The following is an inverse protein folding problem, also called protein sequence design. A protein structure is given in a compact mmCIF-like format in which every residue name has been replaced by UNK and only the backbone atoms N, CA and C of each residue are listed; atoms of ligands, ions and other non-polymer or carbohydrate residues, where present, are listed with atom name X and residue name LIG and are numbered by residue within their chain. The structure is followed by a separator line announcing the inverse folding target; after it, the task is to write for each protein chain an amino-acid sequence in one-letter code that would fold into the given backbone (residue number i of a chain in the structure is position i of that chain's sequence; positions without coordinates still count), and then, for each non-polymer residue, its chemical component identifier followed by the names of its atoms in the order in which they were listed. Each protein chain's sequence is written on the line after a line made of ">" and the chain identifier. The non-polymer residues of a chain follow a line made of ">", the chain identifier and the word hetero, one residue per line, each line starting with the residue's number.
data_IF_438866196069
#
_entry.id   IF_438866196069
#
_cell.length_a   1.000
_cell.length_b   1.000
_cell.length_c   1.000
_cell.angle_alpha   90.00
_cell.angle_beta   90.00
_cell.angle_gamma   90.00
#
_symmetry.space_group_name_H-M   'P 1'
#
loop_
_entity.id
_entity.type
_entity.pdbx_description
1 polymer ?
#
# COMPACT_ATOMS: atom_id res chain seq x y z
N UNK A 1 9.44 -8.41 -40.68
CA UNK A 1 9.18 -7.01 -39.68
C UNK A 1 8.18 -5.99 -40.02
N UNK A 2 7.48 -5.12 -38.83
CA UNK A 2 6.52 -4.50 -39.39
C UNK A 2 6.24 -2.85 -39.69
N UNK A 3 6.52 -2.67 -41.03
CA UNK A 3 6.72 -1.16 -41.41
C UNK A 3 6.15 0.17 -40.53
N UNK A 4 7.04 0.83 -40.28
CA UNK A 4 6.62 1.98 -39.44
C UNK A 4 6.39 3.14 -39.93
N UNK A 5 4.64 3.65 -39.93
CA UNK A 5 3.88 4.29 -40.48
C UNK A 5 4.24 5.77 -40.38
N UNK A 6 4.53 6.75 -39.59
CA UNK A 6 4.86 7.22 -39.01
C UNK A 6 5.49 7.48 -37.50
N UNK A 7 5.16 8.89 -36.77
CA UNK A 7 5.29 9.34 -35.63
C UNK A 7 4.92 9.58 -34.78
N UNK A 8 4.70 10.22 -33.62
CA UNK A 8 3.69 10.44 -32.65
C UNK A 8 2.91 12.09 -33.01
N UNK A 9 3.81 12.60 -34.02
CA UNK A 9 3.28 13.50 -34.05
C UNK A 9 2.04 13.44 -35.31
N UNK A 10 2.62 12.04 -36.02
CA UNK A 10 1.27 11.72 -37.33
C UNK A 10 -0.39 11.26 -36.76
N UNK A 11 -0.15 11.12 -35.44
CA UNK A 11 -0.85 10.54 -34.21
C UNK A 11 -2.40 10.57 -35.19
N UNK A 12 -3.05 11.38 -35.33
CA UNK A 12 -4.70 12.09 -35.47
C UNK A 12 -4.74 11.68 -37.33
N UNK A 13 -3.49 12.06 -37.81
CA UNK A 13 -3.78 11.53 -38.99
C UNK A 13 -3.58 9.97 -39.42
N UNK A 14 -3.05 9.24 -39.05
CA UNK A 14 -2.77 7.45 -38.74
C UNK A 14 -4.26 6.73 -37.93
N UNK A 15 -4.72 7.54 -37.41
CA UNK A 15 -5.80 6.43 -36.47
C UNK A 15 -6.47 7.19 -37.52
N UNK A 16 -7.22 8.47 -38.10
CA UNK A 16 -7.86 8.41 -39.11
C UNK A 16 -7.85 7.35 -40.56
N UNK A 17 -6.97 7.47 -40.97
CA UNK A 17 -6.72 6.87 -41.81
C UNK A 17 -6.44 4.93 -42.20
N UNK A 18 -6.46 4.78 -40.62
CA UNK A 18 -6.10 3.07 -40.32
C UNK A 18 -7.36 2.77 -39.36
N UNK A 19 -8.43 3.54 -39.32
CA UNK A 19 -9.26 3.35 -38.58
C UNK A 19 -9.22 2.66 -37.01
N UNK A 20 -8.11 3.72 -36.26
CA UNK A 20 -7.42 2.69 -35.59
C UNK A 20 -8.44 2.97 -34.14
N UNK A 21 -8.80 2.22 -33.28
CA UNK A 21 -9.44 1.97 -31.85
C UNK A 21 -8.94 2.16 -30.79
N UNK A 22 -7.45 1.73 -30.99
CA UNK A 22 -6.80 1.60 -29.88
C UNK A 22 -5.23 2.04 -29.99
N UNK A 23 -4.56 2.84 -29.47
CA UNK A 23 -3.29 3.17 -29.06
C UNK A 23 -2.33 2.24 -28.35
N UNK A 24 -1.43 1.74 -28.65
CA UNK A 24 -0.83 0.85 -27.49
C UNK A 24 0.75 1.22 -27.75
N UNK A 25 1.19 1.93 -26.42
CA UNK A 25 2.05 2.66 -25.79
C UNK A 25 3.27 1.43 -25.64
N UNK A 26 4.38 0.91 -26.54
CA UNK A 26 5.03 -0.13 -26.11
C UNK A 26 6.80 0.36 -26.14
N UNK A 27 6.75 2.00 -25.31
CA UNK A 27 7.97 2.79 -25.21
C UNK A 27 8.43 2.43 -23.71
N UNK A 28 9.54 1.64 -23.18
CA UNK A 28 10.10 0.98 -22.03
C UNK A 28 10.38 2.48 -20.97
N UNK A 29 10.76 3.57 -21.66
CA UNK A 29 10.92 4.97 -20.63
C UNK A 29 10.04 6.11 -21.37
N UNK A 30 8.72 5.98 -21.57
CA UNK A 30 7.54 7.11 -22.14
C UNK A 30 7.97 7.88 -20.73
N UNK A 31 7.86 9.24 -20.80
CA UNK A 31 7.83 10.02 -19.58
C UNK A 31 6.28 10.67 -19.72
N UNK A 32 5.94 10.80 -18.33
CA UNK A 32 4.57 11.00 -17.75
C UNK A 32 3.65 12.23 -18.61
N UNK A 33 4.22 13.27 -18.99
CA UNK A 33 4.03 14.41 -19.75
C UNK A 33 3.69 13.87 -21.26
N UNK A 34 4.42 13.47 -22.30
CA UNK A 34 4.28 12.64 -23.39
C UNK A 34 2.77 11.55 -23.05
N UNK A 35 3.03 10.84 -22.08
CA UNK A 35 1.57 9.70 -21.80
C UNK A 35 0.65 10.97 -21.55
N UNK A 36 0.22 11.66 -20.31
CA UNK A 36 -1.09 12.68 -20.68
C UNK A 36 -1.26 13.52 -22.02
N UNK A 37 -0.36 14.15 -22.70
CA UNK A 37 -0.34 14.61 -24.01
C UNK A 37 -1.52 13.47 -24.83
N UNK A 38 -0.57 12.25 -24.71
CA UNK A 38 -1.08 11.15 -25.62
C UNK A 38 -2.60 10.91 -25.20
N UNK A 39 -2.89 10.39 -24.16
CA UNK A 39 -3.77 10.05 -23.26
C UNK A 39 -5.22 11.38 -24.03
N UNK A 40 -4.65 12.75 -23.49
CA UNK A 40 -5.25 13.96 -24.19
C UNK A 40 -5.76 13.53 -25.99
N UNK A 41 -4.98 13.47 -26.70
CA UNK A 41 -5.32 13.23 -28.14
C UNK A 41 -6.11 12.05 -28.25
N UNK A 42 -5.75 11.11 -27.34
CA UNK A 42 -6.69 9.54 -27.83
C UNK A 42 -7.80 9.79 -27.56
N UNK A 43 -7.92 10.46 -26.13
CA UNK A 43 -9.43 11.03 -25.57
C UNK A 43 -10.49 12.22 -26.94
N UNK A 44 -9.71 12.86 -27.40
CA UNK A 44 -10.34 13.89 -28.13
C UNK A 44 -10.53 12.85 -29.54
N UNK A 45 -9.70 11.58 -30.07
CA UNK A 45 -10.37 10.70 -30.93
C UNK A 45 -11.09 10.09 -30.91
N UNK A 46 -11.19 9.50 -29.43
CA UNK A 46 -12.34 8.72 -29.13
C UNK A 46 -11.29 6.76 -29.20
N UNK A 47 -10.22 7.49 -29.14
CA UNK A 47 -9.10 5.99 -28.95
C UNK A 47 -8.60 5.73 -27.90
N UNK A 48 -8.91 4.81 -27.47
CA UNK A 48 -8.15 4.15 -26.46
C UNK A 48 -6.67 4.37 -26.04
N UNK A 49 -6.14 4.80 -24.85
CA UNK A 49 -4.81 4.66 -25.10
C UNK A 49 -4.58 3.10 -23.96
N UNK A 50 -3.59 2.58 -24.39
CA UNK A 50 -3.20 1.56 -23.55
C UNK A 50 -1.84 1.54 -23.15
N UNK A 51 -1.06 1.08 -22.42
CA UNK A 51 0.53 0.67 -22.13
C UNK A 51 0.83 -0.54 -21.92
N UNK A 52 2.16 -0.91 -22.70
CA UNK A 52 2.70 -1.93 -22.45
C UNK A 52 3.56 -2.36 -21.41
N UNK A 53 3.36 -3.34 -20.17
CA UNK A 53 4.15 -3.36 -19.14
C UNK A 53 5.93 -3.83 -19.94
N UNK A 54 6.60 -2.75 -18.67
CA UNK A 54 8.12 -3.08 -19.09
C UNK A 54 8.82 -4.19 -19.11
N UNK A 55 9.61 -4.87 -20.31
CA UNK A 55 9.98 -6.29 -20.16
C UNK A 55 10.77 -6.89 -18.34
N UNK A 56 11.05 -6.31 -17.89
CA UNK A 56 11.48 -5.63 -16.40
C UNK A 56 10.40 -6.67 -15.42
N UNK A 57 8.93 -6.04 -15.94
CA UNK A 57 7.37 -6.37 -15.68
C UNK A 57 6.71 -7.94 -15.64
N UNK A 58 7.39 -8.24 -16.99
CA UNK A 58 6.97 -8.93 -17.37
C UNK A 58 7.49 -10.33 -16.93
N UNK A 59 8.50 -10.03 -16.80
CA UNK A 59 9.70 -11.48 -16.36
C UNK A 59 9.73 -11.45 -15.03
N UNK A 60 9.44 -10.48 -14.23
CA UNK A 60 9.21 -11.23 -12.87
C UNK A 60 8.12 -11.67 -12.22
N UNK A 61 7.12 -11.75 -13.24
CA UNK A 61 5.61 -12.50 -13.48
C UNK A 61 4.48 -11.03 -12.18
N UNK A 62 5.04 -9.89 -12.19
CA UNK A 62 4.10 -9.04 -11.85
C UNK A 62 3.08 -8.65 -12.63
N UNK A 63 3.21 -9.15 -14.01
CA UNK A 63 2.09 -8.59 -15.19
C UNK A 63 2.25 -9.38 -16.17
N UNK A 64 1.06 -9.81 -16.69
CA UNK A 64 1.36 -11.29 -17.64
C UNK A 64 1.38 -9.92 -19.11
N UNK A 65 2.04 -10.99 -20.27
CA UNK A 65 1.70 -10.12 -21.54
C UNK A 65 0.51 -9.62 -21.48
N UNK A 66 -0.90 -10.21 -21.52
CA UNK A 66 -1.40 -10.55 -21.84
C UNK A 66 -2.36 -8.75 -21.21
N UNK A 67 -1.30 -8.17 -20.21
CA UNK A 67 -2.86 -7.22 -19.57
C UNK A 67 -2.05 -5.90 -20.11
N UNK A 68 -2.49 -5.66 -21.54
CA UNK A 68 -2.46 -4.30 -22.15
C UNK A 68 -3.49 -3.81 -21.27
N UNK A 69 -2.79 -2.55 -20.40
CA UNK A 69 -3.31 -1.91 -19.26
C UNK A 69 -3.70 -0.67 -19.46
N UNK A 70 -5.29 0.03 -19.31
CA UNK A 70 -5.80 1.01 -19.10
C UNK A 70 -4.19 2.37 -18.22
N UNK A 71 -3.94 3.34 -18.92
CA UNK A 71 -3.75 4.45 -18.20
C UNK A 71 -3.87 4.13 -16.81
N UNK A 72 -2.27 4.37 -15.76
CA UNK A 72 -2.81 4.12 -14.50
C UNK A 72 -2.77 5.49 -13.66
N UNK A 73 -3.40 6.22 -12.71
CA UNK A 73 -2.93 7.19 -11.84
C UNK A 73 -1.02 7.60 -11.63
N UNK A 74 -0.70 6.28 -11.48
CA UNK A 74 0.91 6.08 -11.21
C UNK A 74 0.99 6.26 -12.94
N UNK A 75 1.06 6.03 -13.46
CA UNK A 75 1.71 6.37 -15.25
C UNK A 75 1.45 8.33 -15.47
N UNK A 76 0.22 8.60 -14.93
CA UNK A 76 0.08 10.07 -14.94
C UNK A 76 0.54 10.56 -14.08
N UNK A 77 1.15 10.17 -13.20
CA UNK A 77 1.65 10.56 -11.95
C UNK A 77 3.53 10.54 -12.68
N UNK A 78 3.55 9.53 -13.39
CA UNK A 78 5.18 9.58 -14.28
C UNK A 78 5.97 8.62 -12.87
N UNK A 79 5.12 8.39 -11.89
CA UNK A 79 6.14 7.52 -10.57
C UNK A 79 6.34 6.02 -11.36
N UNK A 80 7.77 5.71 -11.31
CA UNK A 80 7.49 4.03 -11.49
C UNK A 80 8.61 3.36 -10.34
N UNK A 81 8.01 2.03 -10.27
CA UNK A 81 8.71 0.98 -8.96
C UNK A 81 9.86 1.47 -9.01
N UNK A 82 10.25 1.50 -7.57
CA UNK A 82 12.36 1.24 -7.37
C UNK A 82 12.69 0.52 -7.22
N UNK A 83 13.42 -0.26 -8.23
CA UNK A 83 14.23 -1.87 -7.89
C UNK A 83 15.39 -1.38 -5.95
N UNK A 84 15.10 -2.47 -5.93
CA UNK A 84 15.48 -2.97 -4.45
C UNK A 84 16.13 -4.42 -4.31
N UNK A 85 16.37 -4.72 -3.54
CA UNK A 85 17.43 -5.79 -2.70
C UNK A 85 16.61 -6.71 -2.70
N UNK A 86 16.18 -7.55 -2.92
CA UNK A 86 15.04 -8.67 -3.24
C UNK A 86 15.41 -9.47 -2.23
N UNK A 87 16.91 -10.47 -2.34
CA UNK A 87 17.79 -11.50 -1.65
C UNK A 87 17.50 -11.39 -0.33
N UNK A 88 17.91 -9.95 0.64
CA UNK A 88 17.71 -9.76 1.67
C UNK A 88 15.98 -10.01 2.48
N UNK A 89 14.98 -9.12 1.61
CA UNK A 89 13.62 -9.69 1.86
C UNK A 89 13.43 -10.84 1.99
N UNK A 90 13.87 -11.49 0.90
CA UNK A 90 13.32 -13.37 1.05
C UNK A 90 13.49 -14.30 2.30
N UNK A 91 15.58 -13.71 2.56
CA UNK A 91 15.67 -14.52 4.15
C UNK A 91 14.81 -13.75 4.88
N UNK A 92 14.45 -12.65 4.70
CA UNK A 92 13.83 -12.23 5.97
C UNK A 92 12.15 -12.78 6.41
N UNK A 93 11.90 -13.29 5.24
CA UNK A 93 10.69 -13.99 5.23
C UNK A 93 10.35 -15.07 4.97
N UNK A 94 11.35 -15.84 4.44
CA UNK A 94 10.88 -16.75 3.88
C UNK A 94 10.88 -18.19 5.11
N UNK A 95 9.90 -19.19 5.49
CA UNK A 95 9.96 -19.98 6.22
C UNK A 95 9.83 -19.27 7.47
N UNK A 96 9.43 -17.98 7.47
CA UNK A 96 9.00 -17.48 8.65
C UNK A 96 7.64 -17.18 8.69
N UNK A 97 6.91 -17.12 10.37
CA UNK A 97 5.96 -16.68 10.96
C UNK A 97 5.34 -15.14 10.94
N UNK A 98 4.90 -15.24 10.24
CA UNK A 98 4.62 -13.41 10.30
C UNK A 98 3.36 -12.90 10.67
N UNK A 99 3.58 -12.02 11.51
CA UNK A 99 1.85 -11.11 11.88
C UNK A 99 1.66 -10.02 11.27
N UNK A 100 0.53 -9.86 10.59
CA UNK A 100 0.40 -8.42 10.12
C UNK A 100 -0.52 -7.73 11.13
N UNK A 101 -0.77 -6.87 11.27
CA UNK A 101 -2.05 -5.77 12.27
C UNK A 101 -2.42 -4.77 11.06
N UNK A 102 -3.76 -4.67 11.11
CA UNK A 102 -4.39 -3.87 10.34
C UNK A 102 -4.41 -4.29 8.89
N UNK A 103 -4.35 -5.88 8.71
CA UNK A 103 -4.19 -6.76 7.58
C UNK A 103 -5.07 -6.25 6.33
N UNK A 104 -6.67 -5.94 6.83
CA UNK A 104 -7.74 -5.09 6.12
C UNK A 104 -7.50 -3.62 5.72
N UNK A 105 -6.30 -3.31 5.91
CA UNK A 105 -6.10 -1.73 5.96
C UNK A 105 -5.39 -1.55 4.29
N UNK A 106 -5.41 -0.79 3.64
CA UNK A 106 -4.50 -0.62 2.63
C UNK A 106 -3.10 -1.09 2.37
N UNK A 107 -2.46 -0.52 3.58
CA UNK A 107 -1.13 -1.01 3.68
C UNK A 107 -1.05 -2.25 4.15
N UNK A 108 -1.77 -2.90 5.24
CA UNK A 108 -1.93 -4.24 5.71
C UNK A 108 -2.14 -4.82 4.30
N UNK A 109 -2.66 -4.73 3.73
CA UNK A 109 -3.28 -5.61 2.38
C UNK A 109 -2.30 -5.82 1.75
N UNK A 110 -1.64 -4.69 1.20
CA UNK A 110 -0.38 -5.17 0.59
C UNK A 110 0.75 -5.89 0.85
N UNK A 111 0.98 -5.72 2.03
CA UNK A 111 1.81 -6.08 2.73
C UNK A 111 1.51 -7.79 3.08
N UNK A 112 0.24 -8.06 2.85
CA UNK A 112 0.00 -9.36 3.35
C UNK A 112 0.06 -9.91 2.10
N UNK A 113 -0.16 -9.24 0.53
CA UNK A 113 0.44 -9.86 -0.87
C UNK A 113 1.76 -9.67 -0.87
N UNK A 114 2.55 -9.15 -0.31
CA UNK A 114 3.80 -9.05 -0.81
C UNK A 114 4.47 -10.17 -0.28
N UNK A 115 3.94 -10.11 1.44
CA UNK A 115 4.93 -11.11 2.31
C UNK A 115 4.70 -12.87 2.04
N UNK A 116 3.23 -12.90 1.38
CA UNK A 116 2.75 -14.01 0.55
C UNK A 116 3.62 -14.41 0.18
N UNK A 117 4.08 -13.66 -1.27
CA UNK A 117 4.99 -14.26 -2.44
C UNK A 117 6.16 -14.43 -2.08
N UNK A 118 6.79 -14.42 -0.75
CA UNK A 118 7.84 -14.57 -0.40
C UNK A 118 8.03 -16.72 0.86
N UNK A 119 6.87 -16.81 0.49
CA UNK A 119 6.53 -18.36 1.21
C UNK A 119 7.25 -18.07 2.73
N UNK A 120 6.27 -17.38 3.64
CA UNK A 120 6.39 -17.41 4.52
C UNK A 120 5.66 -19.29 5.11
N UNK A 121 6.38 -19.79 6.89
CA UNK A 121 5.59 -20.51 6.86
C UNK A 121 4.51 -20.49 7.68
N UNK A 122 3.68 -19.15 7.91
CA UNK A 122 2.60 -18.83 8.40
C UNK A 122 2.56 -17.28 7.96
N UNK A 123 1.27 -16.77 7.74
CA UNK A 123 0.66 -15.14 7.27
C UNK A 123 -0.59 -15.14 8.28
N UNK A 124 -0.40 -14.76 10.04
CA UNK A 124 -1.43 -14.35 10.66
C UNK A 124 -1.79 -12.70 9.71
N UNK A 125 -3.31 -12.83 9.68
CA UNK A 125 -3.93 -11.53 9.15
C UNK A 125 -4.77 -10.75 10.23
N UNK A 126 -4.52 -10.04 10.99
CA UNK A 126 -4.93 -9.53 11.98
C UNK A 126 -5.76 -8.18 11.62
N UNK A 127 -6.97 -8.01 11.87
CA UNK A 127 -7.90 -6.85 12.10
C UNK A 127 -9.28 -7.34 13.28
N UNK A 128 -9.72 -5.53 13.41
CA UNK A 128 -11.01 -5.65 13.62
C UNK A 128 -12.16 -5.42 12.67
N UNK A 129 -11.96 -5.17 11.51
CA UNK A 129 -13.15 -4.63 10.44
C UNK A 129 -13.19 -6.01 9.36
N UNK A 130 -13.98 -7.31 10.09
CA UNK A 130 -14.27 -8.25 9.65
C UNK A 130 -14.61 -8.27 7.96
N UNK A 131 -15.41 -7.33 7.38
CA UNK A 131 -15.97 -7.22 6.01
C UNK A 131 -14.46 -6.91 5.09
N UNK A 132 -13.17 -6.22 5.92
CA UNK A 132 -12.11 -6.01 5.42
C UNK A 132 -11.19 -6.97 5.45
N UNK A 133 -11.03 -7.98 6.41
CA UNK A 133 -10.47 -9.16 6.28
C UNK A 133 -10.87 -10.30 5.45
N UNK A 134 -12.01 -10.53 6.09
CA UNK A 134 -12.70 -11.18 4.50
C UNK A 134 -12.28 -10.76 3.13
N UNK A 135 -13.01 -9.57 2.78
CA UNK A 135 -12.53 -9.18 1.11
C UNK A 135 -10.29 -9.09 0.82
N UNK A 136 -9.77 -9.33 1.60
CA UNK A 136 -8.12 -9.40 1.56
C UNK A 136 -8.39 -11.22 1.65
N UNK A 137 -8.50 -11.99 2.55
CA UNK A 137 -8.25 -13.36 2.01
C UNK A 137 -9.19 -13.82 0.66
N UNK A 138 -10.19 -13.23 -0.07
CA UNK A 138 -10.64 -13.77 -0.87
C UNK A 138 -10.13 -12.88 -2.34
N UNK A 139 -9.47 -11.72 -1.86
CA UNK A 139 -8.76 -11.95 -2.89
C UNK A 139 -7.18 -12.49 -3.05
N UNK A 140 -6.98 -12.65 -2.21
CA UNK A 140 -5.37 -13.61 -1.97
C UNK A 140 -5.37 -14.96 -2.47
N UNK A 141 -6.52 -15.46 -1.75
CA UNK A 141 -6.46 -16.89 -1.96
C UNK A 141 -7.87 -17.60 -3.01
N UNK A 142 -8.81 -16.56 -3.23
CA UNK A 142 -9.93 -17.02 -4.06
C UNK A 142 -10.99 -17.90 -3.32
N UNK A 143 -10.93 -18.22 -2.38
CA UNK A 143 -11.34 -18.95 -1.14
C UNK A 143 -12.47 -18.00 -0.24
N UNK A 144 -13.75 -18.42 -0.15
CA UNK A 144 -14.90 -17.82 0.82
C UNK A 144 -14.59 -18.30 2.35
N UNK A 145 -14.15 -19.83 2.18
CA UNK A 145 -14.70 -20.46 3.12
C UNK A 145 -13.38 -20.38 3.85
N UNK A 146 -13.09 -20.00 4.89
CA UNK A 146 -12.35 -18.93 6.20
C UNK A 146 -11.80 -20.51 7.35
N UNK A 147 -11.56 -21.65 6.45
CA UNK A 147 -11.32 -22.72 7.41
C UNK A 147 -9.51 -22.70 7.45
N UNK A 148 -9.32 -21.57 7.45
CA UNK A 148 -7.77 -21.37 8.32
C UNK A 148 -7.54 -20.61 9.63
N UNK A 149 -6.34 -21.22 10.29
CA UNK A 149 -6.18 -20.32 11.40
C UNK A 149 -5.41 -19.09 10.94
N UNK A 150 -5.35 -18.50 9.65
CA UNK A 150 -4.49 -17.37 9.52
C UNK A 150 -5.76 -15.44 9.43
N UNK A 151 -6.96 -15.87 9.79
CA UNK A 151 -7.88 -14.71 10.03
C UNK A 151 -7.99 -14.35 11.40
N UNK A 152 -7.51 -13.52 12.07
CA UNK A 152 -7.49 -13.11 13.25
C UNK A 152 -8.49 -11.64 13.31
N UNK A 153 -9.49 -12.15 13.73
CA UNK A 153 -10.53 -11.00 14.16
C UNK A 153 -10.11 -10.84 15.52
N UNK A 154 -9.68 -9.60 15.62
CA UNK A 154 -9.27 -8.84 16.89
C UNK A 154 -8.87 -7.41 17.05
N UNK A 155 -9.17 -6.54 17.62
CA UNK A 155 -8.93 -5.52 18.43
C UNK A 155 -7.37 -5.20 19.39
N UNK A 156 -6.61 -4.45 18.69
CA UNK A 156 -5.70 -4.20 19.13
C UNK A 156 -5.98 -3.23 20.44
N UNK A 157 -6.61 -2.80 21.06
CA UNK A 157 -7.23 -2.42 22.50
C UNK A 157 -7.58 -3.39 23.01
N UNK A 158 -7.83 -4.68 22.68
CA UNK A 158 -7.98 -6.04 24.29
C UNK A 158 -5.97 -6.50 23.93
N UNK A 159 -5.64 -5.59 24.97
CA UNK A 159 -4.64 -6.59 25.64
C UNK A 159 -4.06 -8.03 26.04
N UNK A 160 -5.47 -8.67 26.55
CA UNK A 160 -5.52 -9.89 26.60
C UNK A 160 -5.42 -10.50 25.74
N UNK A 161 -6.23 -10.04 24.65
CA UNK A 161 -6.57 -10.70 23.35
C UNK A 161 -5.13 -11.37 22.43
N UNK A 162 -4.29 -10.04 22.35
CA UNK A 162 -3.28 -10.07 21.91
C UNK A 162 -1.94 -10.60 22.51
N UNK A 163 -2.28 -10.49 23.73
CA UNK A 163 -1.23 -11.97 24.18
C UNK A 163 -1.32 -13.02 24.05
N UNK A 164 -2.54 -13.52 23.79
CA UNK A 164 -3.06 -14.69 23.99
C UNK A 164 -2.47 -15.47 22.06
N UNK A 165 -2.73 -13.85 21.62
CA UNK A 165 -2.32 -14.66 19.88
C UNK A 165 -1.02 -14.42 19.84
N UNK A 166 0.11 -13.67 19.99
CA UNK A 166 1.18 -13.62 20.20
C UNK A 166 1.65 -14.83 20.45
N UNK A 167 1.29 -15.23 21.99
CA UNK A 167 1.59 -16.72 22.89
C UNK A 167 1.24 -18.16 22.00
N UNK A 168 -0.16 -18.31 21.06
CA UNK A 168 -0.12 -19.14 20.13
C UNK A 168 0.54 -18.94 18.82
N UNK A 169 0.69 -17.78 18.22
CA UNK A 169 1.41 -17.43 16.78
C UNK A 169 3.26 -17.88 16.95
N UNK A 170 3.76 -17.11 18.59
CA UNK A 170 4.82 -17.33 18.16
C UNK A 170 5.53 -16.61 17.18
N UNK A 171 5.08 -14.94 16.18
CA UNK A 171 5.53 -14.70 15.06
C UNK A 171 7.41 -14.19 15.31
N UNK A 172 7.64 -14.66 13.92
CA UNK A 172 9.28 -13.85 14.00
C UNK A 172 8.87 -12.45 13.69
N UNK A 173 7.86 -11.98 13.03
CA UNK A 173 7.81 -10.89 12.62
C UNK A 173 6.66 -10.22 12.61
N UNK A 174 6.53 -8.93 13.20
CA UNK A 174 5.24 -8.78 13.61
C UNK A 174 5.43 -7.08 12.70
N UNK A 175 4.49 -6.75 11.61
CA UNK A 175 4.53 -5.63 10.91
C UNK A 175 2.77 -4.91 11.67
N UNK A 176 3.07 -4.16 11.98
CA UNK A 176 2.03 -3.05 12.56
C UNK A 176 1.23 -2.24 12.20
N UNK A 177 0.35 -2.53 11.17
CA UNK A 177 -0.20 -1.15 10.34
C UNK A 177 -1.57 -0.85 10.99
N UNK A 178 -2.04 -1.13 11.73
CA UNK A 178 -3.19 -1.01 12.36
C UNK A 178 -3.48 0.48 13.12
N UNK A 179 -3.99 1.41 12.74
CA UNK A 179 -4.31 2.35 12.75
C UNK A 179 -5.51 3.55 12.45
N UNK A 180 -5.87 4.61 12.98
CA UNK A 180 -6.72 5.41 12.43
C UNK A 180 -5.95 6.57 11.72
N UNK A 181 -6.60 7.42 10.79
CA UNK A 181 -5.55 8.14 9.99
C UNK A 181 -6.41 9.62 9.46
N UNK A 182 -7.75 9.15 9.39
CA UNK A 182 -8.45 10.42 8.73
C UNK A 182 -8.90 11.29 10.00
N UNK A 183 -7.49 12.64 9.14
CA UNK A 183 -7.03 14.04 9.97
C UNK A 183 -8.27 14.75 10.92
N UNK A 184 -9.34 15.11 9.50
CA UNK A 184 -10.55 16.03 10.02
C UNK A 184 -11.92 15.05 11.77
N UNK A 185 -11.55 13.56 11.63
CA UNK A 185 -11.93 13.00 12.31
C UNK A 185 -11.35 12.75 13.63
N UNK A 186 -10.15 12.49 13.42
CA UNK A 186 -9.24 12.79 14.49
C UNK A 186 -9.07 14.00 15.35
N UNK A 187 -9.27 15.42 14.80
CA UNK A 187 -9.34 16.56 15.89
C UNK A 187 -10.46 16.68 16.09
N UNK A 188 -11.57 15.82 15.56
CA UNK A 188 -12.93 16.27 16.81
C UNK A 188 -13.14 14.80 17.45
N UNK A 189 -12.47 13.87 17.19
CA UNK A 189 -12.27 12.49 18.05
C UNK A 189 -11.12 11.99 18.56
N UNK A 190 -10.31 13.09 19.20
CA UNK A 190 -8.05 13.05 19.77
C UNK A 190 -8.34 12.14 20.82
N UNK A 191 -9.58 11.57 21.93
CA UNK A 191 -9.38 10.39 22.19
C UNK A 191 -9.74 9.18 21.60
N UNK A 192 -10.46 8.99 20.57
CA UNK A 192 -10.16 8.02 19.75
C UNK A 192 -9.02 7.60 18.71
N UNK A 193 -7.98 8.61 18.67
CA UNK A 193 -6.63 8.64 18.08
C UNK A 193 -5.58 8.20 18.96
N UNK A 194 -5.84 8.42 20.30
CA UNK A 194 -5.08 8.20 21.61
C UNK A 194 -5.23 6.64 21.69
N UNK A 195 -6.70 5.95 22.25
CA UNK A 195 -6.93 4.93 22.12
C UNK A 195 -6.06 4.03 21.44
N UNK A 196 -6.54 4.23 19.49
CA UNK A 196 -6.15 3.63 18.86
C UNK A 196 -4.66 3.29 18.64
N UNK A 197 -4.40 4.83 18.21
CA UNK A 197 -2.86 4.57 17.87
C UNK A 197 -1.84 4.55 19.11
N UNK A 198 -2.27 5.25 20.12
CA UNK A 198 -1.51 4.96 21.32
C UNK A 198 -1.36 4.00 22.10
N UNK A 199 -2.55 3.92 22.58
CA UNK A 199 -2.76 3.15 23.32
C UNK A 199 -3.02 1.09 22.68
N UNK A 200 -3.58 0.81 21.58
CA UNK A 200 -3.61 -0.08 20.66
C UNK A 200 -1.99 -0.42 20.74
N UNK A 201 -1.03 0.45 19.79
CA UNK A 201 0.26 0.08 19.49
C UNK A 201 1.24 -0.52 20.83
N UNK A 202 1.23 0.55 22.41
CA UNK A 202 1.70 0.21 23.62
C UNK A 202 1.06 -1.51 23.54
N UNK A 203 0.13 -1.98 23.41
CA UNK A 203 -0.40 -3.09 23.32
C UNK A 203 -0.18 -4.24 22.39
N UNK A 204 0.03 -4.21 21.28
CA UNK A 204 0.89 -4.69 20.45
C UNK A 204 2.24 -4.99 20.90
N UNK A 205 3.03 -3.83 20.82
CA UNK A 205 4.02 -3.91 21.18
C UNK A 205 4.53 -4.71 22.36
N UNK A 206 3.76 -4.62 23.79
CA UNK A 206 4.06 -5.68 24.98
C UNK A 206 3.86 -6.70 24.48
N UNK A 207 2.94 -7.33 24.00
CA UNK A 207 2.15 -8.46 23.57
C UNK A 207 3.48 -9.02 22.73
N UNK A 208 4.21 -8.94 21.68
CA UNK A 208 4.97 -9.06 21.15
C UNK A 208 6.68 -9.07 21.81
N UNK A 209 6.76 -7.90 23.05
CA UNK A 209 7.77 -8.44 23.72
C UNK A 209 7.80 -9.44 24.15
N UNK A 210 6.95 -9.27 25.29
CA UNK A 210 6.65 -10.89 25.92
C UNK A 210 6.72 -12.32 25.46
N UNK A 211 6.12 -12.38 23.95
CA UNK A 211 6.29 -13.46 22.96
C UNK A 211 7.71 -13.65 22.81
N UNK A 212 8.93 -12.06 22.83
CA UNK A 212 10.08 -12.71 22.94
C UNK A 212 10.08 -12.89 20.84
N UNK A 213 8.95 -11.43 20.15
CA UNK A 213 9.48 -11.43 18.61
C UNK A 213 10.99 -10.93 18.28
N UNK A 214 11.29 -11.26 17.73
CA UNK A 214 12.62 -10.89 17.14
C UNK A 214 12.45 -9.32 16.49
N UNK A 215 11.95 -9.22 15.46
CA UNK A 215 11.21 -8.31 15.07
C UNK A 215 10.16 -7.71 14.83
N UNK A 216 10.31 -6.51 14.65
CA UNK A 216 8.83 -5.78 14.95
C UNK A 216 8.74 -4.40 14.00
N UNK A 217 8.30 -4.16 13.19
CA UNK A 217 7.82 -3.29 12.40
C UNK A 217 6.64 -2.34 12.54
N UNK A 218 6.82 -1.35 13.36
CA UNK A 218 5.79 -0.07 13.05
C UNK A 218 5.67 1.06 12.03
N UNK A 219 4.62 0.67 11.17
CA UNK A 219 4.32 1.61 9.77
C UNK A 219 3.49 2.88 10.42
N UNK A 220 4.13 3.91 10.39
CA UNK A 220 4.70 5.25 10.65
C UNK A 220 4.01 6.31 9.58
N UNK A 221 4.57 7.78 9.41
CA UNK A 221 3.78 8.84 8.27
C UNK A 221 4.86 9.60 8.45
N UNK A 222 4.68 10.41 7.26
CA UNK A 222 5.57 11.79 7.11
C UNK A 222 4.72 13.03 8.05
N UNK A 223 3.65 12.84 8.60
CA UNK A 223 2.96 13.62 9.62
C UNK A 223 3.50 13.22 11.04
N UNK A 224 4.25 12.54 11.37
CA UNK A 224 5.09 12.34 12.45
C UNK A 224 6.19 13.25 12.81
N UNK A 225 6.84 13.62 11.42
CA UNK A 225 8.35 13.96 12.01
C UNK A 225 8.48 15.40 12.49
N UNK A 226 7.37 16.68 12.08
CA UNK A 226 7.07 17.47 13.08
C UNK A 226 5.95 17.48 12.76
N UNK A 227 5.17 17.20 14.02
CA UNK A 227 3.72 16.68 14.17
C UNK A 227 2.74 18.13 14.82
N UNK A 228 1.92 18.72 13.84
CA UNK A 228 0.84 19.93 14.05
C UNK A 228 -0.03 19.03 13.87
N UNK A 229 -0.53 18.25 14.11
CA UNK A 229 -2.03 17.14 14.24
C UNK A 229 -2.35 16.07 14.95
N UNK A 230 -3.45 15.70 15.60
CA UNK A 230 -3.81 14.76 16.27
C UNK A 230 -3.05 13.24 15.87
N UNK A 231 -3.44 13.16 14.40
CA UNK A 231 -2.46 11.87 13.80
C UNK A 231 -1.14 12.37 13.89
N UNK A 232 -0.24 13.18 13.57
CA UNK A 232 0.58 13.34 13.55
C UNK A 232 1.62 13.16 15.25
N UNK A 233 0.95 13.72 16.39
CA UNK A 233 0.96 13.54 17.58
C UNK A 233 0.77 11.99 17.81
N UNK A 234 0.13 11.79 17.77
CA UNK A 234 -0.20 10.00 18.06
C UNK A 234 0.88 9.20 17.31
N UNK A 235 1.07 9.04 16.24
CA UNK A 235 1.95 8.63 15.44
C UNK A 235 3.26 8.99 15.96
N UNK A 236 3.82 9.86 16.12
CA UNK A 236 4.88 10.11 17.16
C UNK A 236 5.58 9.77 18.48
N UNK A 237 4.05 9.33 18.91
CA UNK A 237 4.03 8.67 20.25
C UNK A 237 4.35 7.45 19.81
N UNK A 238 3.99 6.83 19.11
CA UNK A 238 4.33 5.26 18.50
C UNK A 238 5.61 5.00 18.46
N UNK A 239 6.48 5.92 17.41
CA UNK A 239 7.51 5.56 17.27
C UNK A 239 8.30 5.78 18.92
N UNK A 240 8.11 6.48 19.41
CA UNK A 240 8.92 6.73 20.87
C UNK A 240 8.43 5.88 21.51
N UNK A 241 7.00 4.92 21.52
CA UNK A 241 7.17 4.21 22.28
C UNK A 241 8.13 2.63 21.79
N UNK A 242 8.21 2.63 20.75
CA UNK A 242 8.38 1.56 19.43
C UNK A 242 10.38 1.47 20.24
N UNK A 243 10.78 2.62 19.61
CA UNK A 243 12.30 2.82 20.18
C UNK A 243 12.75 2.60 21.74
N UNK A 244 11.45 2.91 22.31
CA UNK A 244 11.68 2.70 23.99
C UNK A 244 12.05 1.28 24.32
N UNK A 245 11.64 0.72 23.60
CA UNK A 245 11.27 -0.98 24.17
C UNK A 245 12.83 -1.70 23.48
N UNK A 246 13.43 -2.25 24.27
CA UNK A 246 14.83 -2.56 23.87
C UNK A 246 13.94 -4.38 23.86
N UNK A 247 14.06 -4.99 22.44
CA UNK A 247 13.77 -6.11 21.80
C UNK A 247 14.57 -7.13 22.53
N UNK A 248 14.05 -8.40 22.70
CA UNK A 248 14.42 -9.80 23.11
C UNK A 248 15.58 -10.01 21.93
N UNK A 249 16.87 -10.90 22.70
CA UNK A 249 17.86 -11.89 21.47
C UNK A 249 18.37 -11.15 20.46
N UNK A 250 19.01 -9.75 21.18
CA UNK A 250 19.67 -8.96 19.55
C UNK A 250 18.51 -8.61 18.64
N UNK A 251 16.85 -9.46 18.68
CA UNK A 251 16.23 -8.26 17.76
C UNK A 251 16.48 -6.68 17.13
N UNK A 252 15.20 -6.55 16.43
CA UNK A 252 15.17 -4.79 16.27
C UNK A 252 13.80 -4.63 16.10
N UNK A 253 13.70 -3.44 16.98
CA UNK A 253 12.21 -2.40 16.83
C UNK A 253 12.19 -1.39 16.34
N UNK A 254 11.01 -1.54 14.96
CA UNK A 254 11.71 0.11 14.27
C UNK A 254 10.40 0.41 13.82
N UNK A 255 10.60 1.88 13.21
CA UNK A 255 9.47 2.72 12.84
C UNK A 255 9.75 3.20 11.33
N UNK A 256 8.90 2.73 10.30
CA UNK A 256 9.00 3.34 8.63
C UNK A 256 8.32 4.83 8.49
N UNK A 257 8.75 5.31 8.26
CA UNK A 257 7.94 7.02 7.80
C UNK A 257 7.96 7.05 5.81
N UNK A 258 6.80 7.02 6.00
CA UNK A 258 6.64 7.37 4.65
C UNK A 258 5.29 8.38 3.99
N UNK A 259 4.98 8.93 2.90
CA UNK A 259 4.00 10.09 2.47
C UNK A 259 2.71 9.65 1.97
N UNK A 260 1.77 10.00 1.25
CA UNK A 260 0.85 9.79 0.81
C UNK A 260 0.95 8.48 -0.30
N UNK A 261 0.08 7.65 0.06
CA UNK A 261 -0.26 6.62 -0.69
C UNK A 261 -1.14 6.79 -1.88
N UNK A 262 -0.85 6.38 -2.89
CA UNK A 262 -1.48 6.52 -4.27
C UNK A 262 -2.81 5.52 -3.98
N UNK A 263 -4.29 5.91 -4.41
CA UNK A 263 -5.62 4.59 -4.28
C UNK A 263 -5.78 4.33 -3.20
N UNK A 264 -5.11 5.25 -1.90
CA UNK A 264 -5.31 4.34 -0.32
C UNK A 264 -6.45 4.63 -0.38
N UNK A 265 -7.41 3.97 0.70
CA UNK A 265 -8.75 3.84 1.15
C UNK A 265 -9.30 5.20 1.84
N UNK A 266 -10.58 6.26 1.81
CA UNK A 266 -10.74 7.01 1.95
C UNK A 266 -9.66 8.19 1.65
N UNK A 267 -8.24 8.42 0.47
CA UNK A 267 -7.94 9.38 -0.37
C UNK A 267 -8.50 10.45 -0.75
N UNK A 268 -7.42 11.21 -1.07
CA UNK A 268 -7.84 12.90 -2.07
C UNK A 268 -8.92 12.01 -3.32
N UNK A 269 -7.77 10.87 -4.10
CA UNK A 269 -8.19 10.49 -5.16
C UNK A 269 -9.68 9.62 -5.09
N UNK A 270 -9.92 9.08 -4.15
CA UNK A 270 -11.13 8.28 -4.23
C UNK A 270 -12.18 9.34 -3.57
N UNK A 271 -12.16 10.24 -3.23
CA UNK A 271 -12.90 11.65 -3.28
C UNK A 271 -13.68 12.14 -4.29
N UNK A 272 -12.21 12.64 -5.23
CA UNK A 272 -12.51 13.29 -6.47
C UNK A 272 -13.38 12.40 -7.25
N UNK A 273 -13.14 11.25 -7.36
CA UNK A 273 -13.52 10.01 -8.66
C UNK A 273 -14.97 9.64 -8.10
N UNK A 274 -15.42 10.05 -6.42
CA UNK A 274 -16.80 9.94 -6.08
C UNK A 274 -17.50 11.74 -6.32
N UNK A 275 -16.94 12.71 -6.51
CA UNK A 275 -17.25 13.57 -6.63
C UNK A 275 -17.87 14.01 -7.99
N UNK A 276 -16.49 13.53 -9.01
CA UNK A 276 -16.58 13.46 -10.79
C UNK A 276 -17.92 12.25 -11.17
N UNK A 277 -17.89 11.47 -10.57
CA UNK A 277 -19.52 10.46 -10.85
C UNK A 277 -20.03 10.67 -10.50
N UNK A 278 -20.27 11.69 -9.68
CA UNK A 278 -22.06 11.75 -8.82
C UNK A 278 -21.83 13.27 -9.89
N UNK A 279 -21.39 14.12 -10.62
CA UNK A 279 -21.53 15.06 -11.09
C UNK A 279 -21.22 16.41 -10.84
N UNK A 280 -20.43 16.31 -9.24
CA UNK A 280 -20.32 17.14 -8.84
C UNK A 280 -18.76 18.19 -8.89
N UNK A 281 -18.66 19.29 -8.47
CA UNK A 281 -17.44 19.82 -8.31
C UNK A 281 -16.54 19.08 -7.62
N UNK A 282 -15.07 19.12 -8.13
CA UNK A 282 -14.52 18.84 -7.34
C UNK A 282 -13.83 19.30 -5.52
N UNK A 283 -13.29 19.27 -4.67
CA UNK A 283 -13.48 19.73 -3.91
C UNK A 283 -11.82 19.78 -3.60
N UNK A 284 -11.01 20.90 -3.61
CA UNK A 284 -9.85 21.29 -3.42
C UNK A 284 -9.45 22.11 -1.67
N UNK A 285 -8.51 21.70 -1.03
CA UNK A 285 -8.53 22.34 -0.13
C UNK A 285 -7.71 24.13 0.30
N UNK A 286 -6.93 24.30 -0.55
CA UNK A 286 -6.14 24.76 -1.09
C UNK A 286 -5.72 25.25 -2.18
N UNK A 287 -5.22 26.11 -2.95
CA UNK A 287 -4.92 26.05 -4.34
C UNK A 287 -3.37 25.82 -4.70
N UNK A 288 -3.08 26.14 -3.40
CA UNK A 288 -1.27 25.80 -3.64
C UNK A 288 -0.83 24.03 -2.66
N UNK A 289 -1.97 23.55 -2.62
CA UNK A 289 -1.69 22.36 -1.66
C UNK A 289 -0.36 21.47 -2.45
N UNK A 290 0.13 21.42 -2.12
CA UNK A 290 1.12 20.14 -2.49
C UNK A 290 1.17 18.48 -1.42
N UNK A 291 1.68 17.61 -2.18
CA UNK A 291 1.70 16.50 -1.36
C UNK A 291 2.27 15.61 -2.23
N UNK A 292 3.57 15.28 -1.19
CA UNK A 292 4.18 13.89 -1.71
C UNK A 292 3.75 12.50 -1.95
N UNK A 293 3.41 11.59 -3.41
CA UNK A 293 3.03 10.10 -3.11
C UNK A 293 3.93 9.15 -4.03
N UNK A 294 3.68 8.22 -3.78
CA UNK A 294 4.29 6.87 -3.81
C UNK A 294 2.95 5.73 -4.29
N UNK A 295 3.68 4.82 -4.62
CA UNK A 295 2.64 3.70 -5.19
C UNK A 295 2.05 3.00 -4.07
N UNK A 296 1.22 2.11 -3.77
CA UNK A 296 1.21 1.26 -2.42
C UNK A 296 2.39 -0.30 -2.41
N UNK A 297 2.53 -0.54 -3.56
CA UNK A 297 3.58 -1.40 -3.44
C UNK A 297 4.51 -0.54 -3.61
N UNK A 298 5.38 0.08 -3.97
CA UNK A 298 6.78 1.00 -3.02
C UNK A 298 6.22 1.30 -2.09
N UNK A 299 5.39 1.91 -1.19
CA UNK A 299 5.67 2.26 -0.31
C UNK A 299 5.69 0.94 0.95
N UNK A 300 5.17 -0.22 0.58
CA UNK A 300 5.44 -1.36 1.30
C UNK A 300 6.38 -2.68 1.08
N UNK A 301 7.23 -2.06 -0.11
CA UNK A 301 8.66 -2.83 -0.93
C UNK A 301 9.11 -2.17 0.26
N UNK A 302 9.25 -0.55 0.29
CA UNK A 302 10.46 -0.01 0.94
C UNK A 302 10.15 -0.12 2.47
N UNK A 303 9.41 -0.19 3.22
CA UNK A 303 9.33 -0.73 4.40
C UNK A 303 9.29 -2.30 4.69
N UNK A 304 9.32 -3.56 4.16
CA UNK A 304 10.20 -4.71 3.45
C UNK A 304 11.84 -4.46 3.80
N UNK A 305 12.42 -3.97 2.79
CA UNK A 305 13.78 -3.19 2.68
C UNK A 305 14.05 -2.83 4.17
N UNK A 306 13.51 -1.83 4.92
CA UNK A 306 13.76 -1.22 5.92
C UNK A 306 14.07 -2.39 7.08
N UNK A 307 13.21 -3.41 7.26
CA UNK A 307 13.05 -4.17 7.95
C UNK A 307 14.37 -5.06 8.13
#
# INVERSE_FOLDING_TARGET
>A
GVRVRGTICDLERLVATLDAQVLVVAIAEVNAAQLRDLDKRCRALGVHLRVIPSPVEIVKGTVHLSDVSEVTEEDLLGRRPVHTDEPEIARMLQGKRVLITGAGGSIGSELARQVNSYDPAYLGLLDRDESALHALHLSMFGKAMGDTDDLILADIRDQARLTEIMQRIRPDVVFHAAALKHLPMLEAAPSEAFKTNVLGTRNVLQAAYEAGVPLFVNISTDKAADPVSVLGHSKRTTERLTAGIVPPHSGRYLSVRFGNVLGSRGSVLTAFRSQISAGGPVTVTHPEVTRYFMTVKEAVHLVLQAA
#
